data_IF_485309528763
#
_entry.id   IF_485309528763
#
_cell.length_a   1.000
_cell.length_b   1.000
_cell.length_c   1.000
_cell.angle_alpha   90.00
_cell.angle_beta   90.00
_cell.angle_gamma   90.00
#
_symmetry.space_group_name_H-M   'P 1'
#
loop_
_entity.id
_entity.type
_entity.pdbx_description
1 polymer ?
#
# COMPACT_ATOMS: atom_id res chain seq x y z
N UNK A 1 -10.68 26.13 2.74
CA UNK A 1 -11.41 25.20 2.36
C UNK A 1 -10.20 24.74 0.81
N UNK A 2 -9.60 23.42 1.17
CA UNK A 2 -8.69 22.95 0.27
C UNK A 2 -10.01 22.02 -0.94
N UNK A 3 -9.69 22.55 -2.25
CA UNK A 3 -10.19 21.85 -3.16
C UNK A 3 -8.93 20.83 -3.78
N UNK A 4 -8.38 19.77 -3.37
CA UNK A 4 -7.72 19.07 -4.49
C UNK A 4 -8.56 17.91 -5.52
N UNK A 5 -7.61 17.97 -6.58
CA UNK A 5 -8.59 17.48 -8.10
C UNK A 5 -7.83 16.11 -7.80
N UNK A 6 -8.42 14.91 -7.38
CA UNK A 6 -7.75 13.42 -7.44
C UNK A 6 -8.34 12.54 -8.73
N UNK A 7 -8.05 11.73 -8.50
CA UNK A 7 -8.76 10.58 -9.54
C UNK A 7 -9.75 9.69 -8.78
N UNK A 8 -10.69 8.99 -9.24
CA UNK A 8 -11.45 8.24 -8.37
C UNK A 8 -10.65 7.09 -7.27
N UNK A 9 -9.97 6.04 -7.70
CA UNK A 9 -9.12 5.57 -7.44
C UNK A 9 -8.36 6.10 -6.11
N UNK A 10 -7.82 7.28 -6.12
CA UNK A 10 -6.80 8.16 -5.07
C UNK A 10 -7.97 8.60 -3.93
N UNK A 11 -9.00 8.87 -4.52
CA UNK A 11 -10.02 9.70 -3.67
C UNK A 11 -10.90 8.00 -2.61
N UNK A 12 -10.95 7.01 -3.18
CA UNK A 12 -11.48 5.69 -2.43
C UNK A 12 -10.32 4.95 -1.42
N UNK A 13 -9.09 5.52 -2.13
CA UNK A 13 -7.34 5.15 -1.21
C UNK A 13 -7.41 6.25 -0.10
N UNK A 14 -7.65 7.18 -0.08
CA UNK A 14 -7.88 8.37 0.96
C UNK A 14 -8.78 8.30 1.71
N UNK A 15 -9.99 7.71 1.34
CA UNK A 15 -11.19 7.79 2.09
C UNK A 15 -10.93 6.30 3.40
N UNK A 16 -10.54 5.25 2.73
CA UNK A 16 -9.57 4.07 3.55
C UNK A 16 -8.88 4.28 5.04
N UNK A 17 -7.74 5.48 4.35
CA UNK A 17 -6.82 5.70 5.06
C UNK A 17 -7.73 6.60 5.74
N UNK A 18 -8.79 7.12 5.86
CA UNK A 18 -9.52 8.27 6.25
C UNK A 18 -10.44 7.56 7.55
N UNK A 19 -11.05 6.33 7.10
CA UNK A 19 -11.47 5.45 8.08
C UNK A 19 -10.37 5.12 9.18
N UNK A 20 -9.36 4.14 8.30
CA UNK A 20 -7.80 3.54 9.19
C UNK A 20 -8.02 4.87 10.39
N UNK A 21 -7.52 5.66 10.23
CA UNK A 21 -7.34 6.79 11.26
C UNK A 21 -8.56 7.14 11.95
N UNK A 22 -9.62 6.54 11.68
CA UNK A 22 -11.04 7.10 12.38
C UNK A 22 -10.88 8.45 12.18
N UNK A 23 -10.59 9.48 11.53
CA UNK A 23 -11.04 10.80 10.97
C UNK A 23 -11.69 11.14 9.89
N UNK A 24 -12.39 12.11 9.86
CA UNK A 24 -12.52 12.67 8.51
C UNK A 24 -11.52 12.89 7.72
N UNK A 25 -11.89 12.42 6.21
CA UNK A 25 -10.95 12.82 5.15
C UNK A 25 -10.34 14.17 4.89
N UNK A 26 -10.87 15.22 5.16
CA UNK A 26 -10.54 16.70 5.04
C UNK A 26 -9.75 16.74 6.47
N UNK A 27 -9.74 16.06 7.66
CA UNK A 27 -8.93 16.10 8.62
C UNK A 27 -7.35 15.22 8.38
N UNK A 28 -7.43 14.40 7.69
CA UNK A 28 -6.82 13.57 6.78
C UNK A 28 -5.28 14.71 6.23
N UNK A 29 -6.11 14.72 5.24
CA UNK A 29 -5.29 15.65 4.50
C UNK A 29 -4.57 16.94 4.66
N UNK A 30 -5.09 17.59 6.12
CA UNK A 30 -4.32 18.86 6.86
C UNK A 30 -3.36 18.71 7.91
N UNK A 31 -3.87 17.35 8.04
CA UNK A 31 -2.63 16.82 9.20
C UNK A 31 -1.62 15.97 8.38
N UNK A 32 -1.88 15.52 7.52
CA UNK A 32 -0.54 14.17 6.91
C UNK A 32 -0.48 15.03 5.42
N UNK A 33 0.98 14.88 5.15
CA UNK A 33 1.30 15.22 3.73
C UNK A 33 1.18 13.84 3.06
N UNK A 34 1.15 14.16 1.62
CA UNK A 34 1.18 13.01 0.70
C UNK A 34 2.08 11.58 1.22
N UNK A 35 3.22 12.45 1.20
CA UNK A 35 4.48 11.36 1.38
C UNK A 35 4.22 10.69 2.88
N UNK A 36 3.85 11.09 3.97
CA UNK A 36 3.42 10.66 5.17
C UNK A 36 2.55 9.47 5.07
N UNK A 37 1.60 9.61 3.80
CA UNK A 37 0.44 8.69 3.77
C UNK A 37 1.35 7.69 2.90
N UNK A 38 2.11 7.69 1.93
CA UNK A 38 2.55 6.84 1.24
C UNK A 38 3.95 6.10 2.03
N UNK A 39 4.51 6.66 2.84
CA UNK A 39 5.41 6.00 3.73
C UNK A 39 4.32 5.11 4.72
N UNK A 40 3.39 5.35 4.87
CA UNK A 40 2.53 4.73 6.13
C UNK A 40 1.79 3.82 5.46
N UNK A 41 1.62 3.46 4.13
CA UNK A 41 1.14 2.52 3.41
C UNK A 41 1.79 1.34 2.65
N UNK A 42 3.27 1.92 2.55
CA UNK A 42 4.87 1.20 2.01
C UNK A 42 4.47 0.24 3.04
N UNK A 43 4.70 0.78 4.67
CA UNK A 43 5.27 -0.24 5.86
C UNK A 43 3.90 -1.24 6.26
N UNK A 44 2.67 -0.78 5.90
CA UNK A 44 1.70 -1.86 5.77
C UNK A 44 2.03 -2.70 4.73
N UNK A 45 1.88 -2.21 3.80
CA UNK A 45 2.22 -3.82 2.50
C UNK A 45 3.23 -4.67 2.80
N UNK A 46 4.54 -3.56 3.16
CA UNK A 46 5.56 -4.68 4.27
C UNK A 46 5.34 -5.64 5.22
N UNK A 47 4.42 -5.45 6.08
CA UNK A 47 3.80 -6.14 7.16
C UNK A 47 3.35 -7.19 6.64
N UNK A 48 2.61 -6.93 5.72
CA UNK A 48 1.67 -7.62 5.13
C UNK A 48 2.21 -9.12 4.21
N UNK A 49 3.03 -8.21 3.54
CA UNK A 49 3.85 -9.23 2.53
C UNK A 49 4.86 -10.05 3.52
N UNK A 50 5.83 -9.35 4.33
CA UNK A 50 6.78 -10.22 5.46
C UNK A 50 5.62 -11.63 6.40
N UNK A 51 4.06 -11.13 6.85
CA UNK A 51 3.03 -11.76 6.89
C UNK A 51 2.69 -12.98 6.41
N UNK A 52 2.55 -12.38 5.00
CA UNK A 52 2.34 -13.66 4.03
C UNK A 52 3.83 -14.61 3.77
N UNK A 53 4.56 -14.19 3.93
CA UNK A 53 6.21 -14.82 3.46
C UNK A 53 6.31 -15.85 4.44
N UNK A 54 6.30 -15.33 5.72
CA UNK A 54 6.18 -15.97 7.13
C UNK A 54 5.06 -17.99 7.30
N UNK A 55 3.64 -16.75 6.83
CA UNK A 55 2.32 -17.99 6.85
C UNK A 55 2.81 -18.86 5.53
N UNK A 56 3.30 -18.52 4.02
CA UNK A 56 3.59 -19.23 3.19
C UNK A 56 5.25 -20.70 3.69
N UNK A 57 5.52 -20.89 4.60
CA UNK A 57 6.17 -21.36 5.11
C UNK A 57 8.03 -20.98 4.28
N UNK A 58 7.79 -19.70 4.11
CA UNK A 58 9.35 -19.55 3.66
C UNK A 58 9.35 -20.25 2.25
N UNK A 59 8.30 -20.76 1.34
CA UNK A 59 8.57 -21.19 0.31
C UNK A 59 9.39 -20.25 -0.71
N UNK A 60 10.09 -20.21 -0.65
CA UNK A 60 11.31 -19.75 -1.67
C UNK A 60 11.46 -20.23 -2.65
N UNK A 61 10.53 -20.10 -3.75
CA UNK A 61 11.03 -20.21 -5.05
C UNK A 61 12.20 -19.89 -5.95
N UNK A 62 13.12 -21.06 -6.05
CA UNK A 62 14.30 -20.37 -6.83
C UNK A 62 14.49 -19.66 -7.88
N UNK A 63 15.66 -19.17 -8.11
CA UNK A 63 16.25 -18.07 -8.60
C UNK A 63 15.76 -18.49 -9.95
N UNK A 64 15.91 -19.87 -10.33
CA UNK A 64 15.75 -20.95 -11.87
C UNK A 64 14.56 -21.40 -11.66
N UNK A 65 13.68 -21.08 -10.94
CA UNK A 65 11.79 -21.17 -11.81
C UNK A 65 11.50 -19.90 -11.76
N UNK A 66 12.15 -18.84 -11.12
CA UNK A 66 11.42 -17.21 -11.39
C UNK A 66 12.03 -17.10 -12.92
N UNK A 67 13.25 -17.38 -13.24
CA UNK A 67 13.73 -17.23 -14.64
C UNK A 67 12.93 -18.32 -15.95
N UNK A 68 12.36 -19.41 -15.24
CA UNK A 68 11.80 -20.19 -16.07
C UNK A 68 10.01 -19.61 -16.51
N UNK A 69 9.66 -19.31 -15.67
CA UNK A 69 8.01 -18.49 -15.37
C UNK A 69 8.04 -17.13 -16.67
N UNK A 70 9.25 -15.99 -15.93
CA UNK A 70 8.96 -14.57 -16.21
C UNK A 70 10.15 -14.55 -17.69
N UNK A 71 11.11 -15.73 -17.62
CA UNK A 71 12.21 -15.82 -18.55
C UNK A 71 12.20 -15.98 -20.02
N UNK A 72 10.68 -16.28 -20.51
CA UNK A 72 10.80 -17.25 -21.81
C UNK A 72 10.73 -15.93 -22.73
N UNK A 73 12.19 -15.79 -23.32
CA UNK A 73 12.72 -15.25 -24.30
C UNK A 73 11.64 -14.98 -25.28
#
# INVERSE_FOLDING_TARGET
MITLRVSDDEKEWLQYMADFYGIPLSELIKKYSMEQLEDAYDLQVAEVAHKAYLESNKETTSMKEVLDEFGKI
#
